data_IF_794205469872
#
_entry.id   IF_794205469872
#
_cell.length_a   1.000
_cell.length_b   1.000
_cell.length_c   1.000
_cell.angle_alpha   90.00
_cell.angle_beta   90.00
_cell.angle_gamma   90.00
#
_symmetry.space_group_name_H-M   'P 1'
#
loop_
_entity.id
_entity.type
_entity.pdbx_description
1 polymer ?
2 water ?
#
# COMPACT_ATOMS: atom_id res chain seq x y z
N UNK A 4 -10.63 -10.83 -21.69
CA UNK A 4 -11.62 -9.81 -21.26
C UNK A 4 -11.48 -9.56 -19.74
N UNK A 5 -10.81 -8.50 -19.34
CA UNK A 5 -10.41 -8.35 -17.93
C UNK A 5 -10.79 -7.00 -17.28
N UNK A 6 -11.17 -7.08 -16.02
CA UNK A 6 -11.44 -5.88 -15.26
C UNK A 6 -10.46 -5.74 -14.08
N UNK A 7 -9.96 -4.52 -13.83
CA UNK A 7 -9.15 -4.23 -12.61
C UNK A 7 -10.01 -3.90 -11.38
N UNK A 8 -9.78 -4.64 -10.30
CA UNK A 8 -10.47 -4.37 -9.04
C UNK A 8 -9.46 -3.90 -7.98
N UNK A 9 -9.73 -2.72 -7.44
CA UNK A 9 -8.88 -2.10 -6.47
C UNK A 9 -9.77 -1.78 -5.29
N UNK A 10 -9.54 -2.48 -4.16
CA UNK A 10 -10.27 -2.29 -2.90
C UNK A 10 -9.35 -1.77 -1.79
N UNK A 11 -9.69 -0.62 -1.23
CA UNK A 11 -8.96 -0.06 -0.11
C UNK A 11 -9.92 0.50 0.95
N UNK A 12 -9.67 0.17 2.21
CA UNK A 12 -10.44 0.71 3.32
C UNK A 12 -9.62 1.66 4.16
N UNK A 13 -10.18 2.84 4.44
CA UNK A 13 -9.57 3.81 5.34
C UNK A 13 -10.62 4.65 6.08
N UNK A 14 -10.38 4.92 7.36
CA UNK A 14 -11.37 5.63 8.19
C UNK A 14 -12.70 4.91 8.24
N UNK A 15 -13.75 5.57 7.73
CA UNK A 15 -15.12 5.00 7.73
C UNK A 15 -15.54 4.42 6.40
N UNK A 16 -14.58 4.36 5.46
CA UNK A 16 -14.81 4.25 4.01
C UNK A 16 -14.09 3.03 3.37
N UNK A 17 -14.83 2.22 2.61
CA UNK A 17 -14.19 1.20 1.75
C UNK A 17 -14.54 1.60 0.34
N UNK A 18 -13.50 1.81 -0.45
CA UNK A 18 -13.65 2.08 -1.85
C UNK A 18 -13.37 0.83 -2.67
N UNK A 19 -14.36 0.46 -3.49
CA UNK A 19 -14.22 -0.59 -4.46
C UNK A 19 -14.19 0.11 -5.81
N UNK A 20 -13.03 0.11 -6.44
CA UNK A 20 -12.86 0.71 -7.76
C UNK A 20 -12.65 -0.36 -8.85
N UNK A 21 -13.36 -0.22 -9.94
CA UNK A 21 -13.32 -1.20 -11.03
C UNK A 21 -12.97 -0.42 -12.25
N UNK A 22 -12.07 -0.97 -13.06
CA UNK A 22 -11.71 -0.30 -14.31
C UNK A 22 -11.45 -1.36 -15.37
N UNK A 23 -11.94 -1.14 -16.60
CA UNK A 23 -11.54 -1.99 -17.72
C UNK A 23 -10.02 -1.94 -17.90
N UNK A 24 -9.41 -3.11 -18.00
CA UNK A 24 -7.96 -3.20 -18.09
C UNK A 24 -7.44 -2.44 -19.30
N UNK A 25 -8.12 -2.56 -20.44
CA UNK A 25 -7.69 -1.88 -21.67
C UNK A 25 -7.79 -0.35 -21.61
N UNK A 26 -8.38 0.17 -20.54
CA UNK A 26 -8.52 1.61 -20.33
C UNK A 26 -7.40 2.24 -19.53
N UNK A 27 -6.69 1.41 -18.77
CA UNK A 27 -5.62 1.90 -17.90
C UNK A 27 -4.56 2.62 -18.73
N UNK A 28 -4.18 3.80 -18.26
CA UNK A 28 -3.22 4.66 -18.96
C UNK A 28 -3.73 5.41 -20.18
N UNK A 29 -5.05 5.53 -20.33
CA UNK A 29 -5.62 6.30 -21.44
C UNK A 29 -6.07 7.69 -20.95
N UNK A 30 -6.36 8.59 -21.88
CA UNK A 30 -6.90 9.90 -21.54
C UNK A 30 -8.28 10.10 -22.13
N UNK A 31 -9.21 10.54 -21.30
CA UNK A 31 -10.57 10.77 -21.74
C UNK A 31 -10.89 12.24 -21.61
N UNK A 32 -11.44 12.79 -22.69
CA UNK A 32 -11.83 14.18 -22.73
C UNK A 32 -13.35 14.28 -22.69
N UNK A 33 -13.87 15.15 -21.84
CA UNK A 33 -15.31 15.39 -21.82
C UNK A 33 -15.66 16.79 -21.28
N UNK A 34 -16.45 17.51 -22.08
CA UNK A 34 -16.81 18.93 -21.83
C UNK A 34 -15.66 19.80 -21.30
N UNK A 35 -14.51 19.72 -21.98
CA UNK A 35 -13.34 20.53 -21.64
C UNK A 35 -12.43 19.93 -20.59
N UNK A 36 -12.85 18.81 -20.02
CA UNK A 36 -12.04 18.10 -19.01
C UNK A 36 -11.04 17.12 -19.63
N UNK A 37 -10.09 16.71 -18.81
CA UNK A 37 -9.14 15.66 -19.18
C UNK A 37 -9.09 14.71 -18.00
N UNK A 38 -9.55 13.49 -18.22
CA UNK A 38 -9.37 12.45 -17.23
C UNK A 38 -8.18 11.60 -17.62
N UNK A 39 -7.22 11.51 -16.71
CA UNK A 39 -6.09 10.60 -16.82
C UNK A 39 -6.43 9.31 -16.06
N UNK A 40 -6.57 8.21 -16.79
CA UNK A 40 -6.82 6.91 -16.14
C UNK A 40 -5.48 6.38 -15.63
N UNK A 41 -5.00 7.01 -14.55
CA UNK A 41 -3.62 6.85 -14.06
C UNK A 41 -3.45 5.66 -13.15
N UNK A 42 -2.29 5.01 -13.26
CA UNK A 42 -1.92 3.81 -12.51
C UNK A 42 -2.11 3.92 -11.00
N UNK A 43 -1.66 5.03 -10.37
CA UNK A 43 -1.88 5.05 -8.92
C UNK A 43 -3.37 4.90 -8.52
N UNK A 44 -4.26 5.66 -9.17
CA UNK A 44 -5.71 5.62 -8.85
C UNK A 44 -6.43 4.40 -9.41
N UNK A 45 -6.09 4.05 -10.64
CA UNK A 45 -6.68 2.88 -11.28
C UNK A 45 -5.56 1.88 -11.45
N UNK A 46 -5.60 0.80 -10.69
CA UNK A 46 -4.55 -0.20 -10.77
C UNK A 46 -4.96 -1.26 -9.82
N UNK A 47 -5.70 -2.24 -10.29
CA UNK A 47 -6.24 -3.22 -9.39
C UNK A 47 -5.74 -4.60 -9.69
N UNK A 48 -6.27 -5.57 -8.98
CA UNK A 48 -6.08 -6.94 -9.35
C UNK A 48 -6.86 -7.22 -10.65
N UNK A 49 -6.19 -7.79 -11.65
CA UNK A 49 -6.83 -8.06 -12.94
C UNK A 49 -7.62 -9.33 -12.79
N UNK A 50 -8.92 -9.24 -13.07
CA UNK A 50 -9.72 -10.46 -12.99
C UNK A 50 -10.85 -10.52 -14.01
N UNK A 51 -11.43 -11.70 -14.11
CA UNK A 51 -12.50 -12.00 -15.00
C UNK A 51 -13.80 -11.47 -14.36
N UNK A 52 -14.62 -10.77 -15.16
CA UNK A 52 -15.86 -10.08 -14.74
C UNK A 52 -16.67 -10.86 -13.72
N UNK A 53 -16.90 -12.15 -13.97
CA UNK A 53 -17.69 -12.99 -13.06
C UNK A 53 -17.04 -13.08 -11.68
N UNK A 54 -15.71 -13.18 -11.64
CA UNK A 54 -15.01 -13.17 -10.36
C UNK A 54 -15.04 -11.78 -9.72
N UNK A 55 -14.95 -10.74 -10.52
CA UNK A 55 -15.08 -9.38 -9.97
C UNK A 55 -16.45 -9.16 -9.29
N UNK A 56 -17.52 -9.54 -10.00
CA UNK A 56 -18.89 -9.48 -9.45
C UNK A 56 -19.04 -10.21 -8.11
N UNK A 57 -18.42 -11.39 -8.02
CA UNK A 57 -18.44 -12.16 -6.76
C UNK A 57 -17.74 -11.38 -5.64
N UNK A 58 -16.54 -10.87 -5.89
CA UNK A 58 -15.79 -10.11 -4.88
C UNK A 58 -16.51 -8.83 -4.44
N UNK A 59 -17.16 -8.16 -5.39
CA UNK A 59 -17.93 -6.94 -5.13
C UNK A 59 -19.10 -7.25 -4.22
N UNK A 60 -19.88 -8.27 -4.56
CA UNK A 60 -20.93 -8.77 -3.69
C UNK A 60 -20.43 -9.03 -2.28
N UNK A 61 -19.31 -9.73 -2.16
CA UNK A 61 -18.82 -10.14 -0.84
C UNK A 61 -18.34 -8.96 -0.01
N UNK A 62 -17.69 -7.96 -0.62
CA UNK A 62 -17.20 -6.81 0.11
C UNK A 62 -18.39 -5.97 0.58
N UNK A 63 -19.44 -5.89 -0.25
CA UNK A 63 -20.66 -5.14 0.12
C UNK A 63 -21.34 -5.74 1.36
N UNK A 64 -21.53 -7.07 1.37
CA UNK A 64 -22.03 -7.74 2.55
C UNK A 64 -21.07 -7.66 3.73
N UNK A 65 -19.77 -7.73 3.47
CA UNK A 65 -18.78 -7.67 4.56
C UNK A 65 -18.87 -6.37 5.42
N UNK A 66 -19.11 -5.25 4.76
CA UNK A 66 -19.03 -3.94 5.41
C UNK A 66 -20.36 -3.28 5.70
N UNK A 67 -21.46 -4.01 5.44
CA UNK A 67 -22.81 -3.48 5.51
C UNK A 67 -23.18 -2.87 6.86
N UNK A 68 -22.52 -3.29 7.94
CA UNK A 68 -22.83 -2.75 9.26
C UNK A 68 -21.68 -1.92 9.81
N UNK A 69 -20.66 -1.69 9.02
CA UNK A 69 -19.44 -1.16 9.58
C UNK A 69 -18.84 0.04 8.89
N UNK A 70 -19.02 0.12 7.58
CA UNK A 70 -18.37 1.16 6.82
C UNK A 70 -19.31 1.60 5.73
N UNK A 71 -19.08 2.81 5.23
CA UNK A 71 -19.64 3.22 3.95
C UNK A 71 -18.82 2.58 2.82
N UNK A 72 -19.53 1.99 1.85
CA UNK A 72 -18.88 1.38 0.67
C UNK A 72 -19.14 2.31 -0.51
N UNK A 73 -18.08 2.90 -1.05
CA UNK A 73 -18.16 3.74 -2.24
C UNK A 73 -17.67 2.92 -3.39
N UNK A 74 -18.48 2.82 -4.45
CA UNK A 74 -18.12 2.10 -5.67
C UNK A 74 -17.98 3.08 -6.83
N UNK A 75 -16.88 2.93 -7.55
CA UNK A 75 -16.59 3.67 -8.74
C UNK A 75 -16.22 2.64 -9.80
N UNK A 76 -16.95 2.65 -10.91
CA UNK A 76 -16.66 1.77 -12.05
C UNK A 76 -16.56 2.56 -13.35
N UNK A 77 -15.47 2.33 -14.08
CA UNK A 77 -15.22 2.97 -15.34
C UNK A 77 -14.97 1.92 -16.46
N UNK A 78 -15.81 1.97 -17.49
CA UNK A 78 -15.75 1.03 -18.62
C UNK A 78 -16.98 0.14 -18.73
N UNK A 79 -17.19 -0.36 -19.94
CA UNK A 79 -18.33 -1.20 -20.29
C UNK A 79 -18.36 -2.48 -19.47
N UNK A 80 -17.23 -3.19 -19.45
CA UNK A 80 -17.12 -4.40 -18.64
C UNK A 80 -17.25 -4.11 -17.16
N UNK A 81 -16.55 -3.09 -16.67
CA UNK A 81 -16.65 -2.69 -15.25
C UNK A 81 -18.07 -2.34 -14.78
N UNK A 82 -18.82 -1.65 -15.62
CA UNK A 82 -20.19 -1.31 -15.23
C UNK A 82 -21.11 -2.52 -15.28
N UNK A 83 -20.83 -3.41 -16.23
CA UNK A 83 -21.58 -4.66 -16.35
C UNK A 83 -21.35 -5.54 -15.14
N UNK A 84 -20.15 -5.43 -14.56
CA UNK A 84 -19.85 -6.09 -13.28
C UNK A 84 -20.73 -5.56 -12.16
N UNK A 85 -20.88 -4.23 -12.10
CA UNK A 85 -21.71 -3.64 -11.05
C UNK A 85 -23.17 -4.12 -11.19
N UNK A 86 -23.67 -4.17 -12.43
CA UNK A 86 -25.02 -4.66 -12.76
C UNK A 86 -25.14 -6.14 -12.39
N UNK A 87 -24.14 -6.93 -12.79
CA UNK A 87 -24.23 -8.35 -12.55
C UNK A 87 -24.12 -8.73 -11.09
N UNK A 88 -23.55 -7.83 -10.30
CA UNK A 88 -23.51 -8.02 -8.84
C UNK A 88 -24.85 -7.67 -8.18
N UNK A 89 -25.79 -7.12 -8.95
CA UNK A 89 -27.12 -6.74 -8.47
C UNK A 89 -27.12 -5.39 -7.76
N UNK A 90 -26.10 -4.58 -8.05
CA UNK A 90 -25.87 -3.36 -7.30
C UNK A 90 -26.50 -2.15 -7.97
N UNK A 91 -26.67 -2.24 -9.28
CA UNK A 91 -27.24 -1.17 -10.09
C UNK A 91 -28.04 -1.77 -11.25
N UNK A 92 -29.07 -1.06 -11.72
CA UNK A 92 -29.82 -1.43 -12.93
C UNK A 92 -29.04 -0.95 -14.15
N UNK A 93 -29.20 -1.65 -15.26
CA UNK A 93 -28.54 -1.26 -16.49
C UNK A 93 -28.80 0.20 -16.81
N UNK A 94 -30.04 0.66 -16.59
CA UNK A 94 -30.41 2.05 -16.94
C UNK A 94 -29.87 3.14 -16.03
N UNK A 95 -29.25 2.73 -14.92
CA UNK A 95 -28.68 3.65 -13.94
C UNK A 95 -27.23 4.00 -14.25
N UNK A 96 -26.60 3.22 -15.10
CA UNK A 96 -25.19 3.42 -15.42
C UNK A 96 -25.03 4.76 -16.14
N UNK A 97 -24.10 5.59 -15.68
CA UNK A 97 -23.86 6.83 -16.39
C UNK A 97 -22.81 6.65 -17.46
N UNK A 98 -22.10 7.74 -17.75
CA UNK A 98 -21.01 7.69 -18.70
C UNK A 98 -20.10 8.86 -18.42
N UNK A 99 -18.84 8.73 -18.80
CA UNK A 99 -17.85 9.77 -18.57
C UNK A 99 -16.83 9.77 -19.69
N UNK A 100 -17.03 10.66 -20.67
CA UNK A 100 -16.17 10.73 -21.84
C UNK A 100 -16.51 9.68 -22.87
N UNK A 101 -17.81 9.46 -23.08
CA UNK A 101 -18.28 8.41 -23.99
C UNK A 101 -18.08 7.00 -23.46
N UNK A 102 -17.46 6.89 -22.27
CA UNK A 102 -17.21 5.59 -21.62
C UNK A 102 -18.16 5.38 -20.45
N UNK A 103 -18.78 4.19 -20.33
CA UNK A 103 -19.69 3.98 -19.19
C UNK A 103 -19.03 4.21 -17.83
N UNK A 104 -19.79 4.78 -16.91
CA UNK A 104 -19.29 5.14 -15.60
C UNK A 104 -20.42 5.05 -14.61
N UNK A 105 -20.13 4.54 -13.42
CA UNK A 105 -21.05 4.58 -12.30
C UNK A 105 -20.31 4.90 -11.00
N UNK A 106 -20.93 5.77 -10.18
CA UNK A 106 -20.52 6.03 -8.80
C UNK A 106 -21.70 5.79 -7.83
N UNK A 107 -21.45 5.01 -6.78
CA UNK A 107 -22.44 4.63 -5.78
C UNK A 107 -21.90 4.78 -4.33
N UNK A 108 -22.75 5.23 -3.42
CA UNK A 108 -22.40 5.24 -2.01
C UNK A 108 -23.41 4.37 -1.32
N UNK A 109 -22.91 3.36 -0.63
CA UNK A 109 -23.74 2.43 0.06
C UNK A 109 -23.39 2.62 1.50
N UNK A 110 -24.29 3.29 2.24
CA UNK A 110 -24.05 3.57 3.65
C UNK A 110 -24.40 2.36 4.51
N UNK A 111 -23.83 2.25 5.73
CA UNK A 111 -24.16 1.07 6.55
C UNK A 111 -25.63 1.02 7.00
N UNK A 112 -26.08 -0.17 7.38
CA UNK A 112 -27.41 -0.31 7.95
C UNK A 112 -27.46 0.41 9.29
N UNK A 113 -28.60 1.06 9.53
CA UNK A 113 -28.95 1.55 10.86
C UNK A 113 -28.82 0.42 11.87
N UNK A 114 -28.34 0.74 13.08
CA UNK A 114 -28.11 -0.33 14.04
C UNK A 114 -29.41 -0.96 14.55
N UNK A 115 -29.33 -2.24 14.89
CA UNK A 115 -30.46 -2.97 15.46
C UNK A 115 -29.91 -4.00 16.41
N UNK A 116 -30.75 -4.45 17.35
CA UNK A 116 -30.40 -5.49 18.28
C UNK A 116 -31.12 -6.74 17.87
N UNK A 117 -30.59 -7.90 18.30
CA UNK A 117 -31.27 -9.21 18.19
C UNK A 117 -31.36 -9.85 19.55
N UNK A 118 -32.48 -10.51 19.87
CA UNK A 118 -32.75 -11.03 21.22
C UNK A 118 -31.80 -12.10 21.73
N UNK B 4 0.71 14.57 21.40
CA UNK B 4 -0.23 15.54 20.67
C UNK B 4 -0.16 15.27 19.17
N UNK B 5 -0.51 14.04 18.83
CA UNK B 5 -0.29 13.56 17.48
C UNK B 5 -1.62 13.09 16.88
N UNK B 6 -1.84 13.42 15.61
CA UNK B 6 -2.87 12.81 14.86
C UNK B 6 -2.23 11.98 13.74
N UNK B 7 -2.91 10.90 13.37
CA UNK B 7 -2.54 10.06 12.23
C UNK B 7 -3.27 10.47 10.98
N UNK B 8 -2.54 10.88 9.94
CA UNK B 8 -3.14 11.21 8.66
C UNK B 8 -2.90 10.13 7.61
N UNK B 9 -4.01 9.67 7.02
CA UNK B 9 -3.98 8.70 5.95
C UNK B 9 -4.68 9.27 4.70
N UNK B 10 -3.95 9.38 3.61
CA UNK B 10 -4.50 9.86 2.35
C UNK B 10 -4.33 8.73 1.33
N UNK B 11 -5.43 8.26 0.75
CA UNK B 11 -5.33 7.23 -0.29
C UNK B 11 -6.31 7.50 -1.42
N UNK B 12 -5.79 7.49 -2.64
CA UNK B 12 -6.59 7.68 -3.82
C UNK B 12 -6.90 6.30 -4.38
N UNK B 13 -8.18 6.01 -4.58
CA UNK B 13 -8.65 4.76 -5.20
C UNK B 13 -9.73 5.11 -6.26
N UNK B 14 -9.41 4.95 -7.56
CA UNK B 14 -10.33 5.27 -8.65
C UNK B 14 -10.70 6.74 -8.76
N UNK B 15 -11.98 7.02 -8.57
CA UNK B 15 -12.56 8.38 -8.54
C UNK B 15 -12.33 9.15 -7.26
N UNK B 16 -11.89 8.45 -6.22
CA UNK B 16 -12.15 8.89 -4.88
C UNK B 16 -10.84 9.01 -4.09
N UNK B 17 -10.72 10.09 -3.33
CA UNK B 17 -9.60 10.29 -2.39
C UNK B 17 -10.20 10.33 -0.99
N UNK B 18 -9.65 9.52 -0.09
CA UNK B 18 -10.06 9.49 1.30
C UNK B 18 -8.94 10.14 2.14
N UNK B 19 -9.30 11.14 2.94
CA UNK B 19 -8.39 11.77 3.87
C UNK B 19 -8.89 11.37 5.22
N UNK B 20 -8.17 10.48 5.88
CA UNK B 20 -8.60 9.94 7.18
C UNK B 20 -7.65 10.34 8.32
N UNK B 21 -8.24 10.83 9.41
CA UNK B 21 -7.52 11.27 10.59
C UNK B 21 -8.04 10.64 11.85
N UNK B 22 -7.10 10.21 12.68
CA UNK B 22 -7.41 9.55 13.93
C UNK B 22 -6.39 10.08 14.95
N UNK B 23 -6.90 10.51 16.10
CA UNK B 23 -6.04 10.84 17.23
C UNK B 23 -5.15 9.62 17.48
N UNK B 24 -3.84 9.86 17.54
CA UNK B 24 -2.86 8.77 17.70
C UNK B 24 -3.17 7.85 18.87
N UNK B 25 -3.57 8.42 20.01
CA UNK B 25 -3.91 7.64 21.21
C UNK B 25 -5.19 6.80 21.17
N UNK B 26 -6.04 7.02 20.18
CA UNK B 26 -7.23 6.21 19.99
C UNK B 26 -6.92 4.89 19.31
N UNK B 27 -5.81 4.82 18.57
CA UNK B 27 -5.51 3.63 17.74
C UNK B 27 -5.42 2.37 18.61
N UNK B 28 -6.20 1.36 18.23
CA UNK B 28 -6.23 0.10 18.98
C UNK B 28 -7.41 -0.04 19.92
N UNK B 29 -7.83 1.08 20.51
CA UNK B 29 -8.92 1.14 21.49
C UNK B 29 -10.24 0.59 20.95
N UNK B 30 -11.09 0.09 21.85
CA UNK B 30 -12.46 -0.26 21.52
C UNK B 30 -13.38 0.76 22.15
N UNK B 31 -14.21 1.37 21.33
CA UNK B 31 -15.20 2.34 21.77
C UNK B 31 -16.59 1.72 21.78
N UNK B 32 -17.38 2.09 22.79
CA UNK B 32 -18.80 1.77 22.87
C UNK B 32 -19.54 2.99 23.42
N UNK B 33 -20.65 3.34 22.77
CA UNK B 33 -21.50 4.47 23.17
C UNK B 33 -22.77 4.50 22.32
N UNK B 34 -23.92 4.48 23.01
CA UNK B 34 -25.23 4.47 22.37
C UNK B 34 -25.35 3.39 21.27
N UNK B 35 -25.16 2.13 21.69
CA UNK B 35 -25.37 0.98 20.81
C UNK B 35 -24.37 0.82 19.69
N UNK B 36 -23.29 1.60 19.74
CA UNK B 36 -22.23 1.50 18.73
C UNK B 36 -20.90 0.97 19.29
N UNK B 37 -20.50 -0.19 18.76
CA UNK B 37 -19.21 -0.83 19.03
C UNK B 37 -18.24 -0.50 17.88
N UNK B 38 -17.04 -0.03 18.23
CA UNK B 38 -16.05 0.38 17.23
C UNK B 38 -14.63 0.02 17.67
N UNK B 39 -13.95 -0.79 16.85
CA UNK B 39 -12.54 -1.16 17.09
C UNK B 39 -11.66 -0.27 16.21
N UNK B 40 -10.68 0.39 16.85
CA UNK B 40 -9.84 1.38 16.14
C UNK B 40 -8.64 0.64 15.52
N UNK B 41 -8.90 -0.02 14.38
CA UNK B 41 -7.98 -0.98 13.78
C UNK B 41 -6.91 -0.34 12.93
N UNK B 42 -5.71 -0.92 12.98
CA UNK B 42 -4.57 -0.51 12.18
C UNK B 42 -4.89 -0.37 10.69
N UNK B 43 -5.56 -1.40 10.07
CA UNK B 43 -5.78 -1.26 8.63
C UNK B 43 -6.65 -0.06 8.29
N UNK B 44 -7.63 0.27 9.13
CA UNK B 44 -8.45 1.45 8.86
C UNK B 44 -7.88 2.77 9.40
N UNK B 45 -7.23 2.74 10.57
CA UNK B 45 -6.92 3.99 11.28
C UNK B 45 -5.46 4.49 11.23
N UNK B 46 -4.54 3.61 10.82
CA UNK B 46 -3.14 3.98 10.68
C UNK B 46 -2.88 5.17 9.77
N UNK B 47 -1.75 5.83 9.97
CA UNK B 47 -1.33 6.86 9.07
C UNK B 47 -0.06 7.46 9.61
N UNK B 48 0.40 8.53 8.95
CA UNK B 48 1.52 9.31 9.39
C UNK B 48 1.17 10.19 10.62
N UNK B 49 1.92 9.97 11.69
CA UNK B 49 1.83 10.72 12.94
C UNK B 49 2.39 12.11 12.68
N UNK B 50 1.52 13.10 12.77
CA UNK B 50 1.95 14.48 12.71
C UNK B 50 1.32 15.35 13.80
N UNK B 51 1.89 16.54 13.94
CA UNK B 51 1.28 17.59 14.73
C UNK B 51 0.06 18.14 14.01
N UNK B 52 -0.97 18.53 14.79
CA UNK B 52 -2.17 19.24 14.34
C UNK B 52 -1.95 20.28 13.24
N UNK B 53 -1.13 21.31 13.50
CA UNK B 53 -0.90 22.37 12.50
C UNK B 53 -0.45 21.74 11.17
N UNK B 54 0.52 20.83 11.25
CA UNK B 54 1.05 20.12 10.09
C UNK B 54 0.00 19.26 9.39
N UNK B 55 -0.87 18.57 10.12
CA UNK B 55 -1.97 17.83 9.46
C UNK B 55 -2.97 18.74 8.74
N UNK B 56 -3.29 19.87 9.36
CA UNK B 56 -4.26 20.81 8.77
C UNK B 56 -3.76 21.39 7.46
N UNK B 57 -2.46 21.70 7.42
CA UNK B 57 -1.76 22.13 6.18
C UNK B 57 -1.92 21.11 5.08
N UNK B 58 -1.51 19.87 5.39
CA UNK B 58 -1.54 18.80 4.38
C UNK B 58 -2.94 18.48 3.90
N UNK B 59 -3.92 18.53 4.81
CA UNK B 59 -5.32 18.31 4.48
C UNK B 59 -5.90 19.41 3.57
N UNK B 60 -5.52 20.66 3.82
CA UNK B 60 -5.91 21.78 2.96
C UNK B 60 -5.33 21.59 1.57
N UNK B 61 -4.06 21.20 1.55
CA UNK B 61 -3.34 20.95 0.32
C UNK B 61 -3.95 19.83 -0.52
N UNK B 62 -4.35 18.73 0.13
CA UNK B 62 -4.96 17.60 -0.59
C UNK B 62 -6.29 17.97 -1.22
N UNK B 63 -7.10 18.73 -0.49
CA UNK B 63 -8.42 19.18 -0.99
C UNK B 63 -8.29 20.08 -2.21
N UNK B 64 -7.39 21.07 -2.15
CA UNK B 64 -7.18 21.99 -3.27
C UNK B 64 -6.69 21.26 -4.50
N UNK B 65 -5.83 20.27 -4.29
CA UNK B 65 -5.28 19.48 -5.37
C UNK B 65 -6.32 18.58 -6.00
N UNK B 66 -7.28 18.10 -5.21
CA UNK B 66 -8.15 17.04 -5.70
C UNK B 66 -9.56 17.41 -6.04
N UNK B 67 -10.09 18.43 -5.39
CA UNK B 67 -11.53 18.65 -5.34
C UNK B 67 -12.22 18.79 -6.70
N UNK B 68 -11.44 19.12 -7.72
CA UNK B 68 -11.98 19.28 -9.06
C UNK B 68 -11.95 18.00 -9.90
N UNK B 69 -11.08 17.05 -9.56
CA UNK B 69 -10.92 15.80 -10.34
C UNK B 69 -11.52 14.61 -9.63
N UNK B 70 -11.48 14.61 -8.29
CA UNK B 70 -11.88 13.43 -7.51
C UNK B 70 -12.91 13.77 -6.46
N UNK B 71 -13.71 12.76 -6.09
CA UNK B 71 -14.54 12.83 -4.89
C UNK B 71 -13.58 12.84 -3.73
N UNK B 72 -13.80 13.73 -2.77
CA UNK B 72 -12.97 13.78 -1.57
C UNK B 72 -13.83 13.38 -0.35
N UNK B 73 -13.43 12.32 0.34
CA UNK B 73 -14.08 11.92 1.56
C UNK B 73 -13.15 12.27 2.73
N UNK B 74 -13.67 13.00 3.71
CA UNK B 74 -12.90 13.31 4.92
C UNK B 74 -13.52 12.55 6.06
N UNK B 75 -12.73 11.74 6.73
CA UNK B 75 -13.18 11.04 7.90
C UNK B 75 -12.25 11.48 9.02
N UNK B 76 -12.81 11.72 10.20
CA UNK B 76 -12.01 12.19 11.32
C UNK B 76 -12.59 11.65 12.60
N UNK B 77 -11.73 10.99 13.38
CA UNK B 77 -12.06 10.39 14.64
C UNK B 77 -11.14 10.88 15.75
N UNK B 78 -11.73 11.53 16.76
CA UNK B 78 -10.94 12.04 17.89
C UNK B 78 -11.05 13.54 17.98
N UNK B 79 -10.77 14.06 19.17
CA UNK B 79 -10.96 15.47 19.48
C UNK B 79 -9.91 16.26 18.74
N UNK B 80 -8.67 15.79 18.82
CA UNK B 80 -7.59 16.41 18.06
C UNK B 80 -7.80 16.31 16.54
N UNK B 81 -8.21 15.15 16.04
CA UNK B 81 -8.50 15.00 14.60
C UNK B 81 -9.61 15.93 14.15
N UNK B 82 -10.68 16.04 14.94
CA UNK B 82 -11.74 16.94 14.53
C UNK B 82 -11.42 18.42 14.62
N UNK B 83 -10.53 18.84 15.54
CA UNK B 83 -10.00 20.23 15.50
C UNK B 83 -9.15 20.51 14.30
N UNK B 84 -8.50 19.49 13.75
CA UNK B 84 -7.69 19.67 12.55
C UNK B 84 -8.59 19.98 11.34
N UNK B 85 -9.70 19.25 11.24
CA UNK B 85 -10.64 19.45 10.16
C UNK B 85 -11.23 20.87 10.28
N UNK B 86 -11.57 21.28 11.50
CA UNK B 86 -12.00 22.66 11.77
C UNK B 86 -10.90 23.65 11.42
N UNK B 87 -9.67 23.40 11.86
CA UNK B 87 -8.59 24.36 11.52
C UNK B 87 -8.27 24.42 10.02
N UNK B 88 -8.55 23.35 9.29
CA UNK B 88 -8.36 23.32 7.85
C UNK B 88 -9.47 24.08 7.14
N UNK B 89 -10.50 24.48 7.89
CA UNK B 89 -11.63 25.23 7.35
C UNK B 89 -12.64 24.33 6.64
N UNK B 90 -12.67 23.06 7.00
CA UNK B 90 -13.45 22.08 6.28
C UNK B 90 -14.80 21.84 6.93
N UNK B 91 -14.88 22.14 8.22
CA UNK B 91 -16.12 22.01 8.97
C UNK B 91 -16.18 23.12 10.01
N UNK B 92 -17.33 23.26 10.67
CA UNK B 92 -17.48 24.18 11.81
C UNK B 92 -17.57 23.36 13.07
N UNK B 93 -17.13 23.93 14.20
CA UNK B 93 -17.12 23.19 15.47
C UNK B 93 -18.47 22.61 15.85
N UNK B 94 -19.54 23.18 15.30
CA UNK B 94 -20.91 22.73 15.63
C UNK B 94 -21.42 21.63 14.69
N UNK B 95 -20.73 21.38 13.58
CA UNK B 95 -21.11 20.29 12.70
C UNK B 95 -20.28 19.01 12.91
N UNK B 96 -19.47 19.03 13.97
CA UNK B 96 -18.74 17.87 14.45
C UNK B 96 -19.74 16.97 15.20
N UNK B 97 -19.79 15.70 14.83
CA UNK B 97 -20.63 14.74 15.52
C UNK B 97 -19.82 13.97 16.55
N UNK B 98 -20.34 12.81 16.90
CA UNK B 98 -19.70 11.90 17.83
C UNK B 98 -19.91 10.49 17.32
N UNK B 99 -19.02 9.60 17.76
CA UNK B 99 -19.08 8.17 17.51
C UNK B 99 -18.30 7.57 18.66
N UNK B 100 -18.86 6.55 19.30
CA UNK B 100 -18.23 5.91 20.48
C UNK B 100 -18.00 6.81 21.70
N UNK B 101 -18.67 7.97 21.73
CA UNK B 101 -18.45 8.94 22.80
C UNK B 101 -17.24 9.79 22.53
N UNK B 102 -16.84 9.86 21.26
CA UNK B 102 -15.62 10.54 20.83
C UNK B 102 -16.03 11.38 19.64
N UNK B 103 -15.47 12.60 19.49
CA UNK B 103 -15.86 13.43 18.33
C UNK B 103 -15.58 12.73 16.99
N UNK B 104 -16.43 13.00 15.99
CA UNK B 104 -16.34 12.32 14.71
C UNK B 104 -16.89 13.18 13.59
N UNK B 105 -16.22 13.15 12.46
CA UNK B 105 -16.73 13.84 11.33
C UNK B 105 -16.53 12.99 10.08
N UNK B 106 -17.56 12.97 9.24
CA UNK B 106 -17.58 12.19 8.03
C UNK B 106 -18.29 13.03 6.97
N UNK B 107 -17.49 13.49 6.01
CA UNK B 107 -17.85 14.52 5.04
C UNK B 107 -17.44 14.08 3.64
N UNK B 108 -18.16 14.60 2.65
CA UNK B 108 -17.81 14.49 1.25
C UNK B 108 -17.68 15.82 0.55
N UNK B 109 -16.73 15.89 -0.36
CA UNK B 109 -16.70 16.96 -1.35
C UNK B 109 -16.96 16.30 -2.69
N UNK B 110 -18.21 16.39 -3.13
CA UNK B 110 -18.65 15.74 -4.34
C UNK B 110 -18.47 16.67 -5.53
N UNK B 111 -18.04 16.11 -6.67
CA UNK B 111 -17.72 16.92 -7.83
C UNK B 111 -18.91 17.37 -8.68
N UNK B 112 -18.80 18.58 -9.22
CA UNK B 112 -19.75 19.17 -10.14
C UNK B 112 -19.54 18.73 -11.56
N UNK B 113 -20.61 18.64 -12.34
CA UNK B 113 -20.55 18.56 -13.79
C UNK B 113 -19.50 19.59 -14.27
N UNK B 114 -18.79 19.30 -15.37
CA UNK B 114 -17.79 20.34 -15.73
C UNK B 114 -18.36 21.45 -16.64
N UNK B 115 -17.80 22.64 -16.50
CA UNK B 115 -18.21 23.82 -17.24
C UNK B 115 -17.30 24.03 -18.47
N UNK B 116 -17.77 23.61 -19.65
CA UNK B 116 -17.01 23.70 -20.90
C UNK B 116 -16.49 25.09 -21.23
N UNK B 117 -17.32 26.11 -20.96
CA UNK B 117 -16.90 27.48 -21.13
C UNK B 117 -16.13 27.95 -19.89
N UNK B 118 -15.71 27.02 -19.03
CA UNK B 118 -15.16 27.37 -17.71
C UNK B 118 -13.66 27.58 -17.61
N UNK C 4 12.84 11.00 19.98
CA UNK C 4 12.12 10.05 20.91
C UNK C 4 11.32 8.98 20.16
N UNK C 5 11.08 9.18 18.88
CA UNK C 5 10.27 8.26 18.07
C UNK C 5 11.07 7.68 16.88
N UNK C 6 10.81 6.40 16.58
CA UNK C 6 11.33 5.78 15.34
C UNK C 6 10.18 5.37 14.43
N UNK C 7 10.36 5.64 13.14
CA UNK C 7 9.45 5.11 12.11
C UNK C 7 9.77 3.67 11.82
N UNK C 8 8.78 2.80 12.00
CA UNK C 8 8.91 1.42 11.57
C UNK C 8 7.97 1.09 10.41
N UNK C 9 8.60 0.64 9.33
CA UNK C 9 7.89 0.20 8.15
C UNK C 9 8.18 -1.27 7.90
N UNK C 10 7.12 -2.08 7.95
CA UNK C 10 7.20 -3.50 7.64
C UNK C 10 6.42 -3.78 6.37
N UNK C 11 7.10 -4.34 5.36
CA UNK C 11 6.40 -4.73 4.16
C UNK C 11 6.89 -6.04 3.58
N UNK C 12 5.94 -6.93 3.24
CA UNK C 12 6.21 -8.17 2.51
C UNK C 12 5.93 -8.11 1.00
N UNK C 13 6.90 -8.59 0.19
CA UNK C 13 6.81 -8.64 -1.28
C UNK C 13 7.41 -9.99 -1.76
N UNK C 14 6.58 -10.88 -2.25
CA UNK C 14 7.07 -12.20 -2.69
C UNK C 14 7.69 -12.99 -1.56
N UNK C 15 8.98 -13.30 -1.70
CA UNK C 15 9.80 -14.07 -0.74
C UNK C 15 10.33 -13.29 0.44
N UNK C 16 10.20 -11.97 0.41
CA UNK C 16 11.00 -11.08 1.22
C UNK C 16 10.13 -10.18 2.13
N UNK C 17 10.57 -9.99 3.37
CA UNK C 17 9.95 -9.02 4.29
C UNK C 17 11.03 -7.98 4.61
N UNK C 18 10.72 -6.72 4.38
CA UNK C 18 11.65 -5.66 4.73
C UNK C 18 11.16 -4.95 5.99
N UNK C 19 12.03 -4.93 6.99
CA UNK C 19 11.81 -4.17 8.19
C UNK C 19 12.75 -2.97 8.14
N UNK C 20 12.14 -1.80 7.94
CA UNK C 20 12.86 -0.54 7.84
C UNK C 20 12.52 0.41 8.98
N UNK C 21 13.56 1.02 9.52
CA UNK C 21 13.50 1.90 10.66
C UNK C 21 14.28 3.12 10.35
N UNK C 22 13.77 4.24 10.83
CA UNK C 22 14.36 5.53 10.63
C UNK C 22 13.96 6.41 11.82
N UNK C 23 14.95 7.10 12.41
CA UNK C 23 14.66 8.15 13.41
C UNK C 23 13.65 9.13 12.81
N UNK C 24 12.58 9.41 13.54
CA UNK C 24 11.52 10.27 13.00
C UNK C 24 12.07 11.65 12.64
N UNK C 25 13.00 12.14 13.46
CA UNK C 25 13.66 13.44 13.25
C UNK C 25 14.52 13.57 11.98
N UNK C 26 14.81 12.44 11.33
CA UNK C 26 15.62 12.44 10.08
C UNK C 26 14.82 12.64 8.79
N UNK C 27 13.50 12.46 8.84
CA UNK C 27 12.70 12.32 7.61
C UNK C 27 12.66 13.60 6.78
N UNK C 28 12.85 13.44 5.47
CA UNK C 28 12.90 14.55 4.52
C UNK C 28 14.29 15.13 4.30
N UNK C 29 15.20 14.86 5.25
CA UNK C 29 16.50 15.52 5.32
C UNK C 29 17.46 15.17 4.16
N UNK C 30 18.33 16.12 3.82
CA UNK C 30 19.35 15.97 2.77
C UNK C 30 20.71 15.68 3.44
N UNK C 31 21.17 14.43 3.34
CA UNK C 31 22.46 14.02 3.95
C UNK C 31 23.63 13.94 2.96
N UNK C 32 24.77 14.52 3.34
CA UNK C 32 25.98 14.54 2.52
C UNK C 32 27.21 14.27 3.38
N UNK C 33 27.99 13.27 2.98
CA UNK C 33 29.13 12.82 3.75
C UNK C 33 30.00 11.86 2.93
N UNK C 34 31.30 12.18 2.84
CA UNK C 34 32.27 11.42 2.05
C UNK C 34 31.79 11.08 0.63
N UNK C 35 31.29 12.09 -0.07
CA UNK C 35 30.98 11.98 -1.49
C UNK C 35 29.65 11.36 -1.91
N UNK C 36 28.80 11.01 -0.96
CA UNK C 36 27.45 10.52 -1.27
C UNK C 36 26.33 11.43 -0.75
N UNK C 37 25.39 11.76 -1.64
CA UNK C 37 24.19 12.48 -1.26
C UNK C 37 23.09 11.44 -1.03
N UNK C 38 22.52 11.44 0.18
CA UNK C 38 21.42 10.53 0.51
C UNK C 38 20.15 11.32 0.74
N UNK C 39 19.06 10.80 0.16
CA UNK C 39 17.77 11.47 0.21
C UNK C 39 16.81 10.72 1.13
N UNK C 40 16.59 11.28 2.33
CA UNK C 40 15.64 10.69 3.30
C UNK C 40 14.20 10.96 2.86
N UNK C 41 13.88 10.44 1.67
CA UNK C 41 12.56 10.55 1.03
C UNK C 41 11.54 9.72 1.79
N UNK C 42 10.30 10.15 1.81
CA UNK C 42 9.32 9.38 2.57
C UNK C 42 8.62 8.19 1.89
N UNK C 43 8.75 8.05 0.54
CA UNK C 43 8.31 6.75 0.04
C UNK C 43 9.17 5.62 0.67
N UNK C 44 10.48 5.83 0.73
CA UNK C 44 11.37 4.84 1.29
C UNK C 44 11.43 4.86 2.82
N UNK C 45 11.41 6.05 3.41
CA UNK C 45 11.63 6.19 4.85
C UNK C 45 10.36 6.42 5.73
N UNK C 46 9.20 6.55 5.12
CA UNK C 46 7.92 6.58 5.87
C UNK C 46 7.80 5.37 6.78
N UNK C 47 6.85 5.41 7.71
CA UNK C 47 6.66 4.35 8.69
C UNK C 47 5.69 4.76 9.78
N UNK C 48 5.27 3.80 10.58
CA UNK C 48 4.51 4.07 11.79
C UNK C 48 5.41 4.58 12.94
N UNK C 49 5.08 5.73 13.50
CA UNK C 49 5.86 6.33 14.56
C UNK C 49 5.62 5.62 15.88
N UNK C 50 6.70 5.15 16.49
CA UNK C 50 6.61 4.44 17.78
C UNK C 50 7.80 4.67 18.70
N UNK C 51 7.60 4.33 19.97
CA UNK C 51 8.63 4.39 20.99
C UNK C 51 9.57 3.22 20.70
N UNK C 52 10.90 3.44 20.87
CA UNK C 52 11.96 2.48 20.50
C UNK C 52 11.65 1.11 21.08
N UNK C 53 11.24 1.12 22.33
CA UNK C 53 10.86 -0.08 23.04
C UNK C 53 9.80 -0.92 22.35
N UNK C 54 8.78 -0.26 21.80
CA UNK C 54 7.72 -0.97 21.09
C UNK C 54 8.23 -1.46 19.71
N UNK C 55 9.08 -0.65 19.09
CA UNK C 55 9.66 -0.95 17.81
C UNK C 55 10.51 -2.23 17.91
N UNK C 56 11.36 -2.29 18.94
CA UNK C 56 12.19 -3.48 19.19
C UNK C 56 11.36 -4.76 19.30
N UNK C 57 10.23 -4.68 20.01
CA UNK C 57 9.37 -5.84 20.19
C UNK C 57 8.65 -6.27 18.90
N UNK C 58 8.13 -5.31 18.13
CA UNK C 58 7.58 -5.57 16.80
C UNK C 58 8.62 -6.18 15.83
N UNK C 59 9.86 -5.72 15.93
CA UNK C 59 10.97 -6.23 15.11
C UNK C 59 11.29 -7.68 15.48
N UNK C 60 11.46 -7.95 16.78
CA UNK C 60 11.62 -9.31 17.29
C UNK C 60 10.54 -10.26 16.79
N UNK C 61 9.29 -9.84 16.92
CA UNK C 61 8.14 -10.65 16.52
C UNK C 61 8.02 -10.94 15.03
N UNK C 62 8.40 -9.97 14.20
CA UNK C 62 8.31 -10.16 12.76
C UNK C 62 9.36 -11.15 12.32
N UNK C 63 10.58 -11.02 12.86
CA UNK C 63 11.66 -11.97 12.62
C UNK C 63 11.23 -13.40 13.02
N UNK C 64 10.79 -13.59 14.26
CA UNK C 64 10.30 -14.89 14.74
C UNK C 64 9.26 -15.50 13.79
N UNK C 65 8.36 -14.68 13.29
CA UNK C 65 7.27 -15.22 12.50
C UNK C 65 7.55 -15.37 11.01
N UNK C 66 8.54 -14.63 10.47
CA UNK C 66 8.82 -14.71 9.03
C UNK C 66 10.08 -15.49 8.69
N UNK C 67 10.91 -15.73 9.69
CA UNK C 67 12.19 -16.42 9.51
C UNK C 67 12.00 -17.81 8.88
N UNK C 68 10.89 -18.47 9.20
CA UNK C 68 10.57 -19.76 8.63
C UNK C 68 10.37 -19.66 7.10
N UNK C 69 9.43 -18.80 6.66
CA UNK C 69 9.01 -18.75 5.26
C UNK C 69 9.69 -17.71 4.36
N UNK C 70 10.37 -16.72 4.94
CA UNK C 70 10.84 -15.55 4.15
C UNK C 70 12.28 -15.14 4.42
N UNK C 71 12.86 -14.40 3.48
CA UNK C 71 14.07 -13.59 3.70
C UNK C 71 13.68 -12.27 4.41
N UNK C 72 14.38 -11.94 5.48
CA UNK C 72 14.13 -10.72 6.20
C UNK C 72 15.33 -9.78 5.95
N UNK C 73 15.01 -8.58 5.46
CA UNK C 73 16.01 -7.54 5.29
C UNK C 73 15.74 -6.53 6.40
N UNK C 74 16.77 -6.22 7.18
CA UNK C 74 16.67 -5.22 8.25
C UNK C 74 17.48 -4.04 7.78
N UNK C 75 16.81 -2.90 7.70
CA UNK C 75 17.44 -1.64 7.33
C UNK C 75 17.15 -0.65 8.45
N UNK C 76 18.18 0.03 8.92
CA UNK C 76 18.02 0.96 10.04
C UNK C 76 18.87 2.17 9.80
N UNK C 77 18.25 3.34 9.90
CA UNK C 77 18.93 4.58 9.74
C UNK C 77 18.70 5.50 10.96
N UNK C 78 19.80 5.82 11.63
CA UNK C 78 19.75 6.76 12.75
C UNK C 78 20.13 6.12 14.05
N UNK C 79 20.56 6.95 14.99
CA UNK C 79 21.07 6.49 16.29
C UNK C 79 20.00 5.71 17.01
N UNK C 80 18.78 6.21 16.98
CA UNK C 80 17.74 5.56 17.74
C UNK C 80 17.29 4.30 17.03
N UNK C 81 17.08 4.41 15.72
CA UNK C 81 16.79 3.24 14.87
C UNK C 81 17.83 2.10 15.02
N UNK C 82 19.11 2.42 15.02
CA UNK C 82 20.14 1.38 15.18
C UNK C 82 20.19 0.84 16.58
N UNK C 83 19.88 1.67 17.58
CA UNK C 83 19.74 1.15 18.94
C UNK C 83 18.57 0.17 19.06
N UNK C 84 17.50 0.39 18.28
CA UNK C 84 16.35 -0.54 18.29
C UNK C 84 16.77 -1.94 17.77
N UNK C 85 17.58 -1.95 16.71
CA UNK C 85 18.15 -3.19 16.17
C UNK C 85 19.02 -3.94 17.21
N UNK C 86 19.87 -3.20 17.93
CA UNK C 86 20.71 -3.84 18.96
C UNK C 86 19.84 -4.37 20.08
N UNK C 87 18.86 -3.58 20.53
CA UNK C 87 18.00 -4.02 21.62
C UNK C 87 17.20 -5.25 21.25
N UNK C 88 16.87 -5.38 19.96
CA UNK C 88 16.15 -6.54 19.45
C UNK C 88 17.04 -7.78 19.39
N UNK C 89 18.34 -7.60 19.64
CA UNK C 89 19.30 -8.72 19.64
C UNK C 89 19.53 -9.30 18.26
N UNK C 90 19.59 -8.42 17.26
CA UNK C 90 19.77 -8.81 15.87
C UNK C 90 21.10 -8.34 15.34
N UNK C 91 21.70 -7.38 16.03
CA UNK C 91 23.05 -6.91 15.75
C UNK C 91 23.79 -6.59 17.05
N UNK C 92 25.09 -6.33 16.93
CA UNK C 92 25.93 -5.87 18.04
C UNK C 92 26.24 -4.40 17.80
N UNK C 93 26.47 -3.65 18.89
CA UNK C 93 26.91 -2.25 18.78
C UNK C 93 28.07 -2.06 17.81
N UNK C 94 28.98 -3.04 17.77
CA UNK C 94 30.13 -2.96 16.86
C UNK C 94 29.77 -3.22 15.39
N UNK C 95 28.73 -4.05 15.17
CA UNK C 95 28.18 -4.27 13.81
C UNK C 95 27.62 -3.00 13.16
N UNK C 96 27.27 -1.98 13.96
CA UNK C 96 26.62 -0.75 13.46
C UNK C 96 27.57 0.10 12.62
N UNK C 97 27.13 0.44 11.41
CA UNK C 97 27.94 1.21 10.49
C UNK C 97 27.52 2.66 10.36
N UNK C 98 27.83 3.23 9.19
CA UNK C 98 27.62 4.65 8.91
C UNK C 98 27.07 4.86 7.52
N UNK C 99 26.21 5.86 7.36
CA UNK C 99 25.77 6.31 6.04
C UNK C 99 25.38 7.77 6.19
N UNK C 100 25.99 8.62 5.37
CA UNK C 100 25.75 10.06 5.36
C UNK C 100 25.93 10.82 6.67
N UNK C 101 26.78 10.31 7.56
CA UNK C 101 27.05 10.96 8.85
C UNK C 101 26.23 10.41 10.00
N UNK C 102 25.44 9.37 9.73
CA UNK C 102 24.42 8.92 10.67
C UNK C 102 24.58 7.42 10.84
N UNK C 103 24.33 6.88 12.07
CA UNK C 103 24.40 5.41 12.20
C UNK C 103 23.48 4.67 11.21
N UNK C 104 23.93 3.49 10.77
CA UNK C 104 23.23 2.74 9.73
C UNK C 104 23.48 1.25 9.83
N UNK C 105 22.40 0.49 9.67
CA UNK C 105 22.44 -0.95 9.71
C UNK C 105 21.74 -1.46 8.46
N UNK C 106 22.35 -2.42 7.78
CA UNK C 106 21.72 -3.06 6.63
C UNK C 106 22.07 -4.54 6.67
N UNK C 107 21.15 -5.35 7.17
CA UNK C 107 21.38 -6.80 7.24
C UNK C 107 20.22 -7.64 6.67
N UNK C 108 20.46 -8.94 6.61
CA UNK C 108 19.56 -9.89 6.00
C UNK C 108 19.60 -11.16 6.79
N UNK C 109 18.44 -11.79 6.91
CA UNK C 109 18.35 -13.12 7.45
C UNK C 109 17.94 -14.00 6.28
N UNK C 110 18.91 -14.70 5.71
CA UNK C 110 18.64 -15.51 4.55
C UNK C 110 18.09 -16.88 4.98
N UNK C 111 17.08 -17.37 4.24
CA UNK C 111 16.45 -18.64 4.59
C UNK C 111 17.40 -19.84 4.37
N UNK C 112 17.39 -20.76 5.32
CA UNK C 112 18.14 -22.00 5.24
C UNK C 112 17.25 -23.05 4.57
N UNK C 113 17.84 -24.06 3.94
CA UNK C 113 17.02 -25.17 3.43
C UNK C 113 16.29 -25.90 4.58
N UNK C 114 15.04 -26.35 4.36
CA UNK C 114 14.27 -27.00 5.44
C UNK C 114 14.83 -28.35 5.93
N UNK C 115 14.72 -28.56 7.23
CA UNK C 115 15.18 -29.76 7.89
C UNK C 115 13.99 -30.70 8.01
N UNK C 116 13.97 -31.73 7.19
CA UNK C 116 12.81 -32.62 7.13
C UNK C 116 12.56 -33.32 8.46
N UNK C 117 13.62 -33.65 9.18
CA UNK C 117 13.45 -34.26 10.49
C UNK C 117 13.35 -33.16 11.57
N UNK C 118 13.09 -31.93 11.13
CA UNK C 118 12.94 -30.79 12.03
C UNK C 118 11.66 -30.82 12.85
N UNK D 4 -1.26 -16.63 -19.40
CA UNK D 4 -0.22 -15.90 -20.22
C UNK D 4 0.35 -14.71 -19.46
N UNK D 5 0.08 -14.68 -18.16
CA UNK D 5 0.28 -13.46 -17.39
C UNK D 5 1.17 -13.68 -16.19
N UNK D 6 2.06 -12.73 -15.95
CA UNK D 6 2.79 -12.68 -14.71
C UNK D 6 2.39 -11.44 -13.91
N UNK D 7 2.36 -11.60 -12.60
CA UNK D 7 2.14 -10.54 -11.64
C UNK D 7 3.45 -9.90 -11.19
N UNK D 8 3.54 -8.57 -11.34
CA UNK D 8 4.71 -7.82 -10.94
C UNK D 8 4.34 -6.92 -9.77
N UNK D 9 4.99 -7.17 -8.65
CA UNK D 9 4.81 -6.40 -7.45
C UNK D 9 6.15 -5.78 -7.11
N UNK D 10 6.27 -4.46 -7.31
CA UNK D 10 7.47 -3.68 -6.93
C UNK D 10 7.23 -2.84 -5.65
N UNK D 11 8.11 -2.95 -4.66
CA UNK D 11 8.01 -2.12 -3.46
C UNK D 11 9.37 -1.69 -2.87
N UNK D 12 9.52 -0.40 -2.62
CA UNK D 12 10.75 0.18 -2.05
C UNK D 12 10.56 0.60 -0.62
N UNK D 13 11.40 0.06 0.25
CA UNK D 13 11.34 0.21 1.71
C UNK D 13 12.80 0.39 2.17
N UNK D 14 13.14 1.53 2.78
CA UNK D 14 14.51 1.80 3.29
C UNK D 14 15.61 1.87 2.25
N UNK D 15 16.60 0.97 2.37
CA UNK D 15 17.70 0.82 1.40
C UNK D 15 17.39 -0.21 0.29
N UNK D 16 16.17 -0.77 0.32
CA UNK D 16 15.79 -1.94 -0.50
C UNK D 16 14.63 -1.68 -1.46
N UNK D 17 14.78 -2.15 -2.71
CA UNK D 17 13.68 -2.27 -3.63
C UNK D 17 13.47 -3.77 -3.93
N UNK D 18 12.26 -4.26 -3.69
CA UNK D 18 11.94 -5.64 -4.01
C UNK D 18 11.08 -5.68 -5.27
N UNK D 19 11.51 -6.49 -6.23
CA UNK D 19 10.78 -6.74 -7.46
C UNK D 19 10.37 -8.19 -7.37
N UNK D 20 9.09 -8.47 -7.11
CA UNK D 20 8.59 -9.83 -7.11
C UNK D 20 7.74 -10.16 -8.33
N UNK D 21 7.96 -11.37 -8.85
CA UNK D 21 7.25 -11.87 -10.02
C UNK D 21 6.68 -13.20 -9.68
N UNK D 22 5.44 -13.41 -10.09
CA UNK D 22 4.78 -14.67 -9.87
C UNK D 22 3.88 -14.95 -11.08
N UNK D 23 3.88 -16.19 -11.55
CA UNK D 23 2.88 -16.61 -12.57
C UNK D 23 1.48 -16.35 -12.01
N UNK D 24 0.60 -15.79 -12.85
CA UNK D 24 -0.76 -15.45 -12.46
C UNK D 24 -1.52 -16.64 -11.89
N UNK D 25 -1.36 -17.81 -12.53
CA UNK D 25 -2.07 -19.02 -12.14
C UNK D 25 -1.51 -19.72 -10.91
N UNK D 26 -0.42 -19.19 -10.35
CA UNK D 26 0.12 -19.75 -9.10
C UNK D 26 -0.49 -19.11 -7.84
N UNK D 27 -1.26 -18.04 -8.01
CA UNK D 27 -1.73 -17.27 -6.85
C UNK D 27 -2.77 -18.04 -6.05
N UNK D 28 -2.53 -18.14 -4.73
CA UNK D 28 -3.38 -18.91 -3.81
C UNK D 28 -3.08 -20.40 -3.71
N UNK D 29 -2.07 -20.85 -4.43
CA UNK D 29 -1.68 -22.26 -4.38
C UNK D 29 -0.79 -22.53 -3.16
N UNK D 30 -0.94 -23.73 -2.59
CA UNK D 30 -0.04 -24.23 -1.54
C UNK D 30 1.01 -25.15 -2.16
N UNK D 31 2.27 -24.86 -1.91
CA UNK D 31 3.39 -25.66 -2.43
C UNK D 31 4.11 -26.35 -1.30
N UNK D 32 4.40 -27.63 -1.50
CA UNK D 32 5.09 -28.45 -0.49
C UNK D 32 6.51 -28.80 -0.92
N UNK D 33 7.47 -28.59 -0.02
CA UNK D 33 8.81 -29.15 -0.21
C UNK D 33 9.54 -29.41 1.10
N UNK D 34 9.93 -30.67 1.30
CA UNK D 34 10.75 -31.12 2.43
C UNK D 34 10.21 -30.74 3.81
N UNK D 35 8.91 -31.00 4.00
CA UNK D 35 8.24 -30.76 5.28
C UNK D 35 7.69 -29.35 5.42
N UNK D 36 8.10 -28.46 4.52
CA UNK D 36 7.57 -27.10 4.44
C UNK D 36 6.26 -27.06 3.66
N UNK D 37 5.39 -26.11 4.03
CA UNK D 37 4.27 -25.70 3.17
C UNK D 37 4.44 -24.23 2.84
N UNK D 38 4.46 -23.93 1.55
CA UNK D 38 4.63 -22.57 1.10
C UNK D 38 3.29 -22.02 0.59
N UNK D 39 2.91 -20.87 1.12
CA UNK D 39 1.63 -20.26 0.76
C UNK D 39 1.86 -19.12 -0.21
N UNK D 40 1.46 -19.33 -1.46
CA UNK D 40 1.58 -18.29 -2.50
C UNK D 40 0.42 -17.32 -2.27
N UNK D 41 0.54 -16.57 -1.17
CA UNK D 41 -0.56 -15.78 -0.63
C UNK D 41 -0.65 -14.44 -1.28
N UNK D 42 -1.88 -14.02 -1.50
CA UNK D 42 -2.23 -12.73 -2.02
C UNK D 42 -1.50 -11.57 -1.36
N UNK D 43 -1.45 -11.51 -0.01
CA UNK D 43 -0.78 -10.32 0.52
C UNK D 43 0.66 -10.15 0.03
N UNK D 44 1.44 -11.23 -0.05
CA UNK D 44 2.84 -11.20 -0.54
C UNK D 44 3.00 -11.26 -2.09
N UNK D 45 2.15 -12.04 -2.76
CA UNK D 45 2.42 -12.34 -4.18
C UNK D 45 1.62 -11.57 -5.23
N UNK D 46 0.48 -11.03 -4.83
CA UNK D 46 -0.26 -10.03 -5.62
C UNK D 46 0.64 -9.04 -6.38
N UNK D 47 0.13 -8.49 -7.47
CA UNK D 47 0.83 -7.47 -8.20
C UNK D 47 0.08 -7.19 -9.49
N UNK D 48 0.67 -6.32 -10.31
CA UNK D 48 0.14 -5.95 -11.61
C UNK D 48 0.28 -7.11 -12.65
N UNK D 49 -0.85 -7.49 -13.23
CA UNK D 49 -0.90 -8.54 -14.25
C UNK D 49 -0.45 -7.97 -15.59
N UNK D 50 0.64 -8.50 -16.09
CA UNK D 50 1.09 -8.13 -17.41
C UNK D 50 1.62 -9.33 -18.21
N UNK D 51 1.77 -9.05 -19.50
CA UNK D 51 2.39 -9.95 -20.47
C UNK D 51 3.90 -10.00 -20.20
N UNK D 52 4.53 -11.18 -20.31
CA UNK D 52 5.98 -11.35 -20.03
C UNK D 52 6.94 -10.31 -20.58
N UNK D 53 6.78 -9.90 -21.84
CA UNK D 53 7.66 -8.90 -22.45
C UNK D 53 7.56 -7.53 -21.81
N UNK D 54 6.35 -7.13 -21.45
CA UNK D 54 6.13 -5.87 -20.75
C UNK D 54 6.81 -5.92 -19.36
N UNK D 55 6.63 -7.04 -18.69
CA UNK D 55 7.21 -7.29 -17.36
C UNK D 55 8.72 -7.21 -17.40
N UNK D 56 9.34 -7.90 -18.39
CA UNK D 56 10.80 -7.83 -18.61
C UNK D 56 11.26 -6.39 -18.78
N UNK D 57 10.44 -5.61 -19.47
CA UNK D 57 10.70 -4.18 -19.67
C UNK D 57 10.67 -3.38 -18.38
N UNK D 58 9.60 -3.54 -17.59
CA UNK D 58 9.51 -2.82 -16.30
C UNK D 58 10.65 -3.25 -15.35
N UNK D 59 10.96 -4.54 -15.32
CA UNK D 59 12.09 -5.04 -14.53
C UNK D 59 13.42 -4.38 -14.88
N UNK D 60 13.77 -4.33 -16.18
CA UNK D 60 15.03 -3.68 -16.59
C UNK D 60 15.05 -2.21 -16.18
N UNK D 61 13.90 -1.55 -16.29
CA UNK D 61 13.78 -0.13 -15.96
C UNK D 61 14.05 0.12 -14.47
N UNK D 62 13.48 -0.73 -13.62
CA UNK D 62 13.62 -0.62 -12.17
C UNK D 62 15.05 -0.94 -11.68
N UNK D 63 15.67 -1.95 -12.27
CA UNK D 63 17.09 -2.21 -11.97
C UNK D 63 17.94 -0.96 -12.31
N UNK D 64 17.64 -0.32 -13.46
CA UNK D 64 18.41 0.83 -13.90
C UNK D 64 18.10 2.05 -13.07
N UNK D 65 16.84 2.21 -12.70
CA UNK D 65 16.44 3.29 -11.82
C UNK D 65 17.15 3.35 -10.46
N UNK D 66 17.43 2.20 -9.86
CA UNK D 66 17.98 2.14 -8.50
C UNK D 66 19.44 1.72 -8.40
N UNK D 67 20.07 1.52 -9.57
CA UNK D 67 21.45 1.06 -9.69
C UNK D 67 22.46 1.79 -8.83
N UNK D 68 22.27 3.07 -8.60
CA UNK D 68 23.20 3.83 -7.79
C UNK D 68 22.71 4.13 -6.37
N UNK D 69 21.57 3.56 -5.96
CA UNK D 69 20.84 4.06 -4.77
C UNK D 69 20.33 3.02 -3.78
N UNK D 70 19.85 1.91 -4.31
CA UNK D 70 19.22 0.92 -3.46
C UNK D 70 19.71 -0.46 -3.88
N UNK D 71 19.57 -1.42 -2.98
CA UNK D 71 19.79 -2.82 -3.28
C UNK D 71 18.50 -3.36 -3.92
N UNK D 72 18.61 -3.88 -5.12
CA UNK D 72 17.45 -4.44 -5.76
C UNK D 72 17.42 -5.95 -5.51
N UNK D 73 16.36 -6.40 -4.85
CA UNK D 73 16.13 -7.80 -4.63
C UNK D 73 15.03 -8.28 -5.57
N UNK D 74 15.33 -9.36 -6.31
CA UNK D 74 14.39 -9.97 -7.25
C UNK D 74 14.01 -11.36 -6.78
N UNK D 75 12.70 -11.64 -6.75
CA UNK D 75 12.16 -12.94 -6.37
C UNK D 75 11.20 -13.31 -7.46
N UNK D 76 11.49 -14.40 -8.17
CA UNK D 76 10.58 -14.84 -9.24
C UNK D 76 10.12 -16.26 -8.98
N UNK D 77 8.84 -16.49 -9.08
CA UNK D 77 8.32 -17.81 -8.88
C UNK D 77 7.40 -18.20 -10.04
N UNK D 78 7.79 -19.26 -10.75
CA UNK D 78 6.99 -19.80 -11.84
C UNK D 78 7.79 -19.78 -13.10
N UNK D 79 7.44 -20.65 -14.04
CA UNK D 79 8.17 -20.78 -15.29
C UNK D 79 8.18 -19.53 -16.11
N UNK D 80 7.01 -18.88 -16.23
CA UNK D 80 6.94 -17.66 -16.99
C UNK D 80 7.65 -16.50 -16.26
N UNK D 81 7.46 -16.37 -14.95
CA UNK D 81 8.20 -15.35 -14.18
C UNK D 81 9.72 -15.50 -14.33
N UNK D 82 10.20 -16.74 -14.32
CA UNK D 82 11.64 -16.97 -14.43
C UNK D 82 12.18 -16.69 -15.84
N UNK D 83 11.39 -16.99 -16.87
CA UNK D 83 11.73 -16.58 -18.26
C UNK D 83 11.83 -15.07 -18.41
N UNK D 84 10.98 -14.34 -17.69
CA UNK D 84 11.05 -12.88 -17.70
C UNK D 84 12.40 -12.40 -17.17
N UNK D 85 12.84 -12.96 -16.03
CA UNK D 85 14.17 -12.63 -15.48
C UNK D 85 15.31 -12.93 -16.47
N UNK D 86 15.24 -14.10 -17.14
CA UNK D 86 16.19 -14.51 -18.20
C UNK D 86 16.09 -13.54 -19.36
N UNK D 87 14.86 -13.30 -19.82
CA UNK D 87 14.54 -12.37 -20.91
C UNK D 87 15.01 -10.93 -20.64
N UNK D 88 15.05 -10.53 -19.37
CA UNK D 88 15.57 -9.21 -19.01
C UNK D 88 17.11 -9.19 -18.90
N UNK D 89 17.76 -10.29 -19.25
CA UNK D 89 19.22 -10.41 -19.12
C UNK D 89 19.77 -10.47 -17.69
N UNK D 90 18.92 -10.77 -16.71
CA UNK D 90 19.37 -10.68 -15.32
C UNK D 90 19.99 -11.98 -14.82
N UNK D 91 19.61 -13.08 -15.46
CA UNK D 91 20.17 -14.34 -15.10
C UNK D 91 20.19 -15.20 -16.34
N UNK D 92 21.04 -16.22 -16.29
CA UNK D 92 21.09 -17.20 -17.34
C UNK D 92 20.05 -18.25 -17.00
N UNK D 93 19.47 -18.85 -18.03
CA UNK D 93 18.55 -19.98 -17.86
C UNK D 93 19.09 -21.06 -16.92
N UNK D 94 20.40 -21.32 -16.97
CA UNK D 94 21.00 -22.38 -16.16
C UNK D 94 21.13 -22.01 -14.68
N UNK D 95 20.84 -20.75 -14.34
CA UNK D 95 20.94 -20.28 -12.96
C UNK D 95 19.62 -20.33 -12.18
N UNK D 96 18.53 -20.65 -12.88
CA UNK D 96 17.20 -20.72 -12.28
C UNK D 96 17.13 -21.97 -11.42
N UNK D 97 16.61 -21.82 -10.21
CA UNK D 97 16.44 -22.93 -9.31
C UNK D 97 15.01 -23.42 -9.32
N UNK D 98 14.59 -23.98 -8.18
CA UNK D 98 13.30 -24.60 -8.04
C UNK D 98 12.82 -24.47 -6.60
N UNK D 99 11.52 -24.33 -6.43
CA UNK D 99 10.92 -24.31 -5.11
C UNK D 99 9.69 -25.18 -5.21
N UNK D 100 9.77 -26.39 -4.65
CA UNK D 100 8.68 -27.35 -4.65
C UNK D 100 8.15 -27.72 -6.03
N UNK D 101 9.09 -28.00 -6.95
CA UNK D 101 8.73 -28.41 -8.30
C UNK D 101 8.36 -27.27 -9.21
N UNK D 102 8.52 -26.03 -8.74
CA UNK D 102 8.18 -24.85 -9.51
C UNK D 102 9.45 -24.01 -9.69
N UNK D 103 9.75 -23.52 -10.90
CA UNK D 103 10.97 -22.74 -11.04
C UNK D 103 10.96 -21.51 -10.11
N UNK D 104 12.12 -21.23 -9.51
CA UNK D 104 12.30 -20.12 -8.59
C UNK D 104 13.67 -19.47 -8.79
N UNK D 105 13.75 -18.15 -8.65
CA UNK D 105 15.03 -17.47 -8.61
C UNK D 105 15.03 -16.28 -7.59
N UNK D 106 16.09 -16.17 -6.78
CA UNK D 106 16.30 -14.98 -5.92
C UNK D 106 17.65 -14.37 -6.22
N UNK D 107 17.67 -13.04 -6.38
CA UNK D 107 18.86 -12.28 -6.70
C UNK D 107 18.95 -11.03 -5.85
N UNK D 108 20.17 -10.65 -5.48
CA UNK D 108 20.48 -9.37 -4.86
C UNK D 108 21.40 -8.58 -5.76
N UNK D 109 20.91 -7.44 -6.20
CA UNK D 109 21.68 -6.56 -7.09
C UNK D 109 22.05 -5.32 -6.28
N UNK D 110 23.31 -5.27 -5.84
CA UNK D 110 23.72 -4.21 -4.91
C UNK D 110 24.04 -2.96 -5.72
N UNK D 111 23.98 -1.77 -5.09
CA UNK D 111 24.29 -0.55 -5.85
C UNK D 111 25.73 -0.56 -6.38
N UNK D 112 25.96 0.17 -7.47
CA UNK D 112 27.29 0.38 -8.00
C UNK D 112 28.07 1.27 -7.04
N UNK D 113 29.34 0.93 -6.81
CA UNK D 113 30.26 1.83 -6.13
C UNK D 113 30.21 3.23 -6.77
N UNK D 114 30.32 4.31 -5.97
CA UNK D 114 30.24 5.67 -6.54
C UNK D 114 31.42 6.07 -7.41
N UNK D 115 31.16 6.89 -8.42
CA UNK D 115 32.19 7.36 -9.32
C UNK D 115 31.78 8.73 -9.86
N UNK D 116 32.76 9.46 -10.38
CA UNK D 116 32.56 10.79 -10.91
C UNK D 116 32.72 10.82 -12.42
N UNK D 117 32.00 11.75 -13.05
CA UNK D 117 32.19 12.10 -14.44
C UNK D 117 32.63 13.55 -14.51
N UNK D 118 33.71 13.81 -15.24
CA UNK D 118 34.21 15.18 -15.41
C UNK D 118 34.31 15.51 -16.89
#
# INVERSE_FOLDING_TARGET
MSLARVLLNIHGTGDTVVLALCDEDLLGVELKYKGRTLHISEPFYSGKSMEPDRAAKKIREAVQEYEDEKTVAINALGELACSVVVDAGLAREDEIGELGGVPHVQMYILPREPFLEGHHHHHH
MSLARVLLNIHGTGDTVVLALCDEDLLGVELKYKGRTLHISEPFYSGKSMEPDRAAKKIREAVQEYEDEKTVAINALGELACSVVVDAGLAREDEIGELGGVPHVQMYILPREPFLEGHHHHHH
MSLARVLLNIHGTGDTVVLALCDEDLLGVELKYKGRTLHISEPFYSGKSMEPDRAAKKIREAVQEYEDEKTVAINALGELACSVVVDAGLAREDEIGELGGVPHVQMYILPREPFLEGHHHHHH
MSLARVLLNIHGTGDTVVLALCDEDLLGVELKYKGRTLHISEPFYSGKSMEPDRAAKKIREAVQEYEDEKTVAINALGELACSVVVDAGLAREDEIGELGGVPHVQMYILPREPFLEGHHHHHH
#
